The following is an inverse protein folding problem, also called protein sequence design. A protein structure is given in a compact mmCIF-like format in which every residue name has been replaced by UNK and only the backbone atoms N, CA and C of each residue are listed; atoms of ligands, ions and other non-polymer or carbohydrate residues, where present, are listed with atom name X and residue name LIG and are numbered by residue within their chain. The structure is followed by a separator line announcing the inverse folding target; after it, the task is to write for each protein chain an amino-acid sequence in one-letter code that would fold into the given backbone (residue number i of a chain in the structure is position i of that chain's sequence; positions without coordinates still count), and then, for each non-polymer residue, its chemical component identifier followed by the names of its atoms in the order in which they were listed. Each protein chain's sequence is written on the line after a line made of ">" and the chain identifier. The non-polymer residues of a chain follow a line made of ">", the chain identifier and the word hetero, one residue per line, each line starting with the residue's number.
data_IF_511407699274
#
_entry.id   IF_511407699274
#
_cell.length_a   1.000
_cell.length_b   1.000
_cell.length_c   1.000
_cell.angle_alpha   90.00
_cell.angle_beta   90.00
_cell.angle_gamma   90.00
#
_symmetry.space_group_name_H-M   'P 1'
#
loop_
_entity.id
_entity.type
_entity.pdbx_description
1 polymer ?
#
# COMPACT_ATOMS: atom_id res chain seq x y z
N UNK A 1 -2.76 7.13 -0.99
CA UNK A 1 -3.31 6.49 -2.37
C UNK A 1 -4.30 5.49 -2.00
N UNK A 2 -5.79 5.98 -2.53
CA UNK A 2 -6.92 5.12 -2.11
C UNK A 2 -7.15 4.39 -3.79
N UNK A 3 -7.13 3.00 -4.21
CA UNK A 3 -6.95 2.76 -5.20
C UNK A 3 -7.47 1.19 -5.32
N UNK A 4 -7.86 0.59 -6.19
CA UNK A 4 -7.39 -0.90 -6.08
C UNK A 4 -5.77 -1.17 -6.85
N UNK A 5 -5.82 -2.42 -6.51
CA UNK A 5 -4.45 -2.95 -6.95
C UNK A 5 -4.28 -4.34 -7.06
N UNK A 6 -4.33 -4.92 -8.11
CA UNK A 6 -4.29 -5.92 -8.65
C UNK A 6 -2.58 -6.41 -8.97
N UNK A 7 -2.82 -7.86 -8.62
CA UNK A 7 -1.32 -8.96 -9.03
C UNK A 7 -2.09 -9.81 -10.19
N UNK A 8 -1.36 -10.08 -11.08
CA UNK A 8 -1.72 -10.77 -12.34
C UNK A 8 -1.03 -12.11 -12.09
N UNK A 9 -1.89 -13.44 -11.45
CA UNK A 9 -0.56 -14.61 -11.20
C UNK A 9 -0.82 -15.34 -12.46
N UNK A 10 0.09 -14.96 -13.72
CA UNK A 10 0.23 -15.63 -14.75
C UNK A 10 1.66 -16.59 -14.54
N UNK A 11 1.50 -17.66 -13.93
CA UNK A 11 2.87 -19.10 -14.02
C UNK A 11 4.17 -18.50 -13.10
N UNK A 12 4.90 -18.93 -13.38
CA UNK A 12 6.27 -19.35 -12.55
C UNK A 12 7.26 -18.40 -13.13
N UNK A 13 6.91 -16.65 -12.93
CA UNK A 13 7.64 -15.92 -13.42
C UNK A 13 9.27 -15.52 -12.48
N UNK A 14 10.57 -15.13 -12.82
CA UNK A 14 11.32 -14.49 -12.71
C UNK A 14 10.88 -13.17 -11.29
N UNK A 15 12.07 -12.71 -10.66
CA UNK A 15 11.45 -11.79 -9.48
C UNK A 15 11.15 -10.41 -10.38
N UNK A 16 12.02 -10.04 -11.64
CA UNK A 16 11.46 -9.29 -12.45
C UNK A 16 9.85 -9.26 -12.68
N UNK A 17 9.48 -10.19 -13.50
CA UNK A 17 8.08 -10.58 -13.44
C UNK A 17 7.27 -10.37 -12.20
N UNK A 18 7.51 -10.62 -10.95
CA UNK A 18 6.82 -9.64 -9.42
C UNK A 18 6.78 -8.52 -9.86
N UNK A 19 7.44 -7.49 -10.37
CA UNK A 19 7.42 -5.78 -10.15
C UNK A 19 6.96 -5.56 -11.30
N UNK A 20 6.50 -6.24 -12.41
CA UNK A 20 5.77 -6.13 -13.43
C UNK A 20 4.40 -6.58 -13.27
N UNK A 21 4.17 -7.43 -12.36
CA UNK A 21 2.56 -8.02 -11.86
C UNK A 21 1.57 -7.32 -11.01
N UNK A 22 2.72 -6.49 -10.06
CA UNK A 22 2.23 -6.13 -8.96
C UNK A 22 1.72 -4.40 -9.48
N UNK A 23 0.60 -4.42 -9.87
CA UNK A 23 -0.16 -2.77 -10.20
C UNK A 23 -0.92 -2.12 -9.55
N UNK A 24 -1.04 -0.96 -9.49
CA UNK A 24 -2.06 0.12 -8.99
C UNK A 24 -2.96 0.78 -10.31
N UNK A 25 -4.22 0.50 -10.00
CA UNK A 25 -5.14 0.93 -11.37
C UNK A 25 -5.10 2.42 -10.76
N UNK A 26 -5.59 3.39 -11.22
CA UNK A 26 -5.37 5.47 -11.06
C UNK A 26 -6.68 5.44 -12.15
N UNK A 27 -7.23 6.36 -12.18
CA UNK A 27 -7.47 7.25 -13.14
C UNK A 27 -7.61 7.11 -14.38
N UNK A 28 -8.87 6.58 -15.14
CA UNK A 28 -8.25 6.17 -16.38
C UNK A 28 -8.24 4.42 -16.70
N UNK A 29 -7.74 3.96 -15.75
CA UNK A 29 -7.70 2.38 -15.78
C UNK A 29 -8.99 1.16 -16.60
N UNK A 30 -10.05 1.95 -16.33
CA UNK A 30 -11.32 1.61 -16.63
C UNK A 30 -11.90 2.00 -18.45
N UNK A 31 -10.90 2.88 -18.82
CA UNK A 31 -11.21 3.69 -20.22
C UNK A 31 -9.98 2.92 -21.58
N UNK A 32 -9.24 1.61 -20.83
CA UNK A 32 -8.55 1.15 -21.50
C UNK A 32 -9.27 0.19 -23.01
N UNK A 33 -9.17 0.92 -23.89
CA UNK A 33 -9.51 0.77 -25.22
C UNK A 33 -8.22 0.09 -26.11
N UNK A 34 -7.13 -0.36 -26.16
CA UNK A 34 -5.98 -0.59 -26.77
C UNK A 34 -4.92 0.47 -26.91
N UNK A 35 -3.36 0.02 -27.02
CA UNK A 35 -2.44 0.38 -27.16
C UNK A 35 -2.40 2.62 -27.02
N UNK A 36 -2.18 2.70 -25.83
CA UNK A 36 -2.19 4.06 -24.95
C UNK A 36 -1.09 3.72 -24.21
N UNK A 37 -0.42 4.94 -24.42
CA UNK A 37 1.00 5.30 -23.40
C UNK A 37 0.51 5.69 -21.91
N UNK A 38 -0.74 5.62 -21.35
CA UNK A 38 -1.32 5.86 -20.53
C UNK A 38 -2.83 5.15 -20.46
N UNK A 39 -2.34 4.13 -19.92
CA UNK A 39 -3.42 3.28 -19.72
C UNK A 39 -4.22 3.14 -18.07
N UNK A 40 -3.56 4.28 -17.63
CA UNK A 40 -3.85 4.37 -15.70
C UNK A 40 -3.48 3.26 -15.34
N UNK A 41 -2.65 2.18 -15.54
CA UNK A 41 -2.32 1.40 -14.49
C UNK A 41 -0.82 1.65 -14.19
N UNK A 42 -0.28 1.56 -13.14
CA UNK A 42 0.92 2.07 -12.93
C UNK A 42 1.93 0.54 -12.05
N UNK A 43 2.59 -0.18 -12.76
CA UNK A 43 3.60 -1.25 -12.56
C UNK A 43 4.31 -0.72 -11.30
N UNK A 44 4.94 -1.88 -10.36
CA UNK A 44 5.99 -1.96 -9.43
C UNK A 44 7.37 -1.38 -10.26
N UNK A 45 7.66 -1.89 -11.33
CA UNK A 45 9.10 -1.33 -12.16
C UNK A 45 8.42 -0.05 -12.64
N UNK A 46 7.68 0.48 -12.92
CA UNK A 46 7.40 1.95 -13.34
C UNK A 46 7.56 2.93 -12.42
N UNK A 47 7.44 2.51 -10.58
CA UNK A 47 7.43 3.18 -9.63
C UNK A 47 8.72 2.85 -9.34
N UNK A 48 9.52 2.03 -9.62
CA UNK A 48 10.97 2.34 -8.99
C UNK A 48 12.05 2.68 -9.84
N UNK A 49 11.50 3.28 -10.62
CA UNK A 49 11.80 4.31 -12.25
C UNK A 49 11.68 5.75 -11.45
N UNK A 50 10.90 5.99 -10.81
CA UNK A 50 10.37 7.43 -10.26
C UNK A 50 11.63 7.59 -9.43
N UNK A 51 11.36 8.97 -9.06
CA UNK A 51 12.37 9.65 -7.87
C UNK A 51 11.07 10.28 -6.83
N UNK A 52 11.58 9.23 -5.75
CA UNK A 52 10.91 9.98 -4.33
C UNK A 52 11.15 9.75 -3.33
N UNK A 53 13.13 10.43 -3.97
CA UNK A 53 13.85 10.77 -2.16
C UNK A 53 13.19 11.71 -0.57
N UNK A 54 12.67 12.67 -1.48
CA UNK A 54 11.72 13.36 -0.14
C UNK A 54 10.05 13.00 0.40
N UNK A 55 10.18 12.06 -0.69
CA UNK A 55 8.73 11.23 0.50
C UNK A 55 9.07 10.04 1.56
N UNK A 56 8.56 11.19 2.63
CA UNK A 56 8.56 10.23 3.94
C UNK A 56 7.89 8.95 4.34
N UNK A 57 6.50 9.05 3.44
CA UNK A 57 5.55 8.36 3.53
C UNK A 57 4.28 7.90 2.28
N UNK A 58 4.55 6.42 1.82
CA UNK A 58 3.48 6.48 0.81
C UNK A 58 2.50 5.53 1.94
N UNK A 59 1.15 5.73 1.72
CA UNK A 59 0.10 4.93 2.62
C UNK A 59 -0.89 4.46 1.23
N UNK A 60 -0.96 3.14 1.09
CA UNK A 60 -1.39 1.93 0.36
C UNK A 60 -3.03 1.70 1.19
N UNK A 61 -4.11 1.79 1.00
CA UNK A 61 -5.15 1.58 1.43
C UNK A 61 -6.33 0.86 0.48
N UNK A 62 -5.66 -0.27 -0.40
CA UNK A 62 -6.30 -0.83 -1.52
C UNK A 62 -6.41 -2.76 -1.03
N UNK A 63 -7.52 -2.81 -1.20
CA UNK A 63 -8.08 -4.14 -1.07
C UNK A 63 -7.28 -5.18 -2.11
N UNK A 64 -6.44 -5.91 -1.46
CA UNK A 64 -5.95 -6.89 -2.46
C UNK A 64 -4.45 -6.38 -3.13
N UNK A 65 -4.49 -5.25 -2.82
CA UNK A 65 -3.47 -4.53 -3.59
C UNK A 65 -2.03 -4.86 -3.57
N UNK A 66 -1.85 -5.96 -2.88
CA UNK A 66 -0.41 -6.41 -2.80
C UNK A 66 -0.13 -8.03 -2.12
N UNK A 67 -1.53 -8.09 -1.91
CA UNK A 67 -1.19 -9.67 -1.43
C UNK A 67 -1.86 -10.54 -2.67
N UNK A 68 -1.09 -10.56 -3.56
CA UNK A 68 -0.99 -11.95 -4.57
C UNK A 68 -0.82 -12.78 -3.23
N UNK A 69 -1.05 -14.08 -3.36
CA UNK A 69 -1.34 -15.17 -1.87
C UNK A 69 0.04 -14.95 -1.60
N UNK A 70 0.14 -15.05 -0.07
CA UNK A 70 1.23 -14.96 0.62
C UNK A 70 2.08 -16.02 0.44
N UNK A 71 3.07 -15.87 -0.24
CA UNK A 71 3.50 -17.10 -1.17
C UNK A 71 4.69 -16.87 -2.04
N UNK A 72 4.54 -16.03 -2.43
CA UNK A 72 5.75 -15.59 -3.47
C UNK A 72 5.94 -14.33 -3.76
N UNK A 73 5.19 -13.16 -4.28
CA UNK A 73 6.46 -12.30 -4.91
C UNK A 73 5.38 -10.86 -4.74
N UNK A 74 4.09 -11.06 -4.32
CA UNK A 74 2.64 -9.96 -4.60
C UNK A 74 2.97 -8.54 -3.88
N UNK A 75 2.81 -8.58 -2.60
CA UNK A 75 3.76 -7.44 -2.11
C UNK A 75 4.98 -6.95 -1.59
N UNK A 76 5.86 -8.06 -2.63
CA UNK A 76 7.51 -7.66 -2.25
C UNK A 76 7.66 -6.64 -3.76
N UNK A 77 6.19 -6.75 -4.70
CA UNK A 77 6.61 -6.41 -5.81
C UNK A 77 6.22 -4.68 -5.80
N UNK A 78 5.45 -4.22 -4.90
CA UNK A 78 4.94 -2.35 -4.59
C UNK A 78 6.05 -2.52 -3.70
N UNK A 79 6.40 -2.87 -3.13
CA UNK A 79 7.20 -2.87 -1.50
C UNK A 79 7.81 -2.28 -2.08
N UNK A 80 9.32 -3.46 -3.01
CA UNK A 80 10.16 -3.04 -3.92
C UNK A 80 10.32 -1.76 -4.85
N UNK A 81 8.83 -1.54 -5.69
CA UNK A 81 9.00 -1.04 -6.54
C UNK A 81 9.32 0.82 -5.57
N UNK A 82 8.49 1.05 -4.47
CA UNK A 82 8.64 2.23 -3.60
C UNK A 82 9.51 2.19 -3.10
N UNK A 83 10.03 0.96 -2.62
CA UNK A 83 11.52 1.01 -1.73
C UNK A 83 12.96 1.58 -3.13
N UNK A 84 12.88 1.16 -4.08
CA UNK A 84 13.63 1.71 -5.28
C UNK A 84 13.65 3.25 -5.18
N UNK A 85 12.43 3.80 -5.54
CA UNK A 85 12.41 4.91 -5.57
C UNK A 85 12.32 5.90 -4.74
N UNK A 86 13.29 5.03 -3.70
CA UNK A 86 13.35 6.34 -2.45
C UNK A 86 12.35 6.39 -1.12
N UNK A 87 11.49 5.91 -1.30
CA UNK A 87 10.23 6.03 -0.53
C UNK A 87 11.02 5.46 0.99
N UNK A 88 10.30 6.35 2.26
CA UNK A 88 11.28 5.90 3.45
C UNK A 88 10.22 5.42 4.09
N UNK A 89 8.86 5.21 4.12
CA UNK A 89 7.86 4.12 4.57
C UNK A 89 7.31 4.55 3.94
N UNK A 90 6.30 3.07 4.21
CA UNK A 90 5.23 2.29 3.62
C UNK A 90 4.36 1.63 4.41
N UNK A 91 3.00 2.48 4.69
CA UNK A 91 1.92 1.92 5.19
C UNK A 91 1.02 1.32 4.46
N UNK A 92 1.04 -0.37 4.64
CA UNK A 92 -0.03 -0.90 3.35
C UNK A 92 -1.10 -1.93 4.50
N UNK A 93 -1.94 -2.11 3.43
CA UNK A 93 -3.08 -3.52 3.73
C UNK A 93 -2.71 -4.78 3.20
N UNK A 94 -2.81 -5.78 4.42
CA UNK A 94 -2.56 -7.03 3.80
C UNK A 94 -3.81 -7.83 3.87
N UNK A 95 -5.03 -7.43 3.64
CA UNK A 95 -6.17 -8.10 3.80
C UNK A 95 -7.11 -7.23 2.91
N UNK A 96 -8.32 -7.52 2.31
CA UNK A 96 -9.25 -6.89 2.54
C UNK A 96 -9.97 -6.29 3.95
N UNK A 97 -10.51 -5.22 3.80
CA UNK A 97 -10.51 -4.22 4.71
C UNK A 97 -11.93 -3.38 4.49
N UNK A 98 -12.35 -3.56 5.54
CA UNK A 98 -14.09 -2.73 5.64
C UNK A 98 -13.81 -1.40 5.21
N UNK A 99 -14.59 -0.34 4.23
CA UNK A 99 -14.64 0.81 3.70
C UNK A 99 -14.35 1.66 5.30
N UNK A 100 -15.59 1.42 6.15
CA UNK A 100 -16.01 2.25 7.78
C UNK A 100 -14.66 2.42 8.29
N UNK A 101 -14.28 1.01 8.88
CA UNK A 101 -13.36 0.94 9.61
C UNK A 101 -11.79 1.44 9.24
N UNK A 102 -11.89 1.12 7.82
CA UNK A 102 -10.42 1.66 6.73
C UNK A 102 -10.61 3.05 7.14
N UNK A 103 -11.65 3.97 7.03
CA UNK A 103 -11.36 5.48 7.07
C UNK A 103 -11.55 6.07 8.42
N UNK A 104 -11.74 5.43 9.75
CA UNK A 104 -11.37 5.78 10.62
C UNK A 104 -10.55 5.31 11.32
N UNK A 105 -9.96 4.48 10.90
CA UNK A 105 -8.02 3.97 10.69
C UNK A 105 -7.40 4.87 10.57
N UNK A 106 -7.34 5.67 9.31
CA UNK A 106 -6.66 6.18 8.71
C UNK A 106 -6.48 7.86 8.99
N UNK A 107 -7.90 8.11 9.88
CA UNK A 107 -7.88 9.59 10.64
C UNK A 107 -7.45 9.52 12.04
N UNK A 108 -7.32 8.24 12.60
CA UNK A 108 -6.84 7.85 13.55
C UNK A 108 -5.21 8.08 13.63
N UNK A 109 -4.84 7.42 12.49
CA UNK A 109 -3.35 7.31 12.17
C UNK A 109 -2.92 8.93 11.77
N UNK A 110 -3.50 9.33 10.64
CA UNK A 110 -3.01 10.73 10.68
C UNK A 110 -3.20 11.88 12.10
N UNK A 111 -4.25 11.93 12.96
CA UNK A 111 -4.39 12.41 14.01
C UNK A 111 -3.19 12.41 14.99
N UNK A 112 -2.91 11.44 15.09
CA UNK A 112 -2.11 10.96 16.16
C UNK A 112 -0.45 11.23 15.33
N UNK A 113 0.07 11.24 13.78
CA UNK A 113 0.92 11.54 13.34
C UNK A 113 1.15 13.06 13.45
N UNK A 114 0.08 13.88 13.06
CA UNK A 114 0.20 15.25 12.62
C UNK A 114 0.47 16.30 13.48
N UNK A 115 -0.34 15.59 14.91
CA UNK A 115 -0.56 17.08 16.29
C UNK A 115 0.73 17.10 17.04
N UNK A 116 1.68 17.32 16.79
CA UNK A 116 2.44 17.85 17.23
C UNK A 116 3.24 17.03 18.47
N UNK A 117 2.79 15.64 18.48
CA UNK A 117 3.15 14.67 19.62
C UNK A 117 4.62 13.83 19.85
N UNK A 118 5.49 14.31 18.79
CA UNK A 118 6.84 14.02 19.00
C UNK A 118 6.48 12.14 18.26
N UNK A 119 5.32 11.84 17.95
CA UNK A 119 5.35 10.07 18.12
C UNK A 119 5.78 9.71 16.72
N UNK A 120 6.61 8.61 16.83
CA UNK A 120 6.95 8.34 15.33
C UNK A 120 5.62 7.54 14.97
N UNK A 121 6.22 7.07 13.44
CA UNK A 121 4.72 6.88 12.41
C UNK A 121 4.46 5.24 13.04
N UNK A 122 5.16 4.58 13.94
CA UNK A 122 5.05 3.53 14.11
C UNK A 122 3.98 3.28 15.85
N UNK A 123 4.59 4.41 16.16
CA UNK A 123 3.61 4.58 17.86
C UNK A 123 2.60 5.31 17.22
N UNK A 124 2.38 6.51 16.11
CA UNK A 124 1.30 6.63 15.43
C UNK A 124 0.15 5.45 14.87
N UNK A 125 0.53 4.39 14.40
CA UNK A 125 -0.36 3.21 13.73
C UNK A 125 -0.47 2.57 14.94
N UNK A 126 0.40 1.92 16.27
CA UNK A 126 -0.48 1.26 17.00
C UNK A 126 -1.00 1.91 17.86
N UNK A 127 -1.37 3.27 18.15
CA UNK A 127 -2.10 3.73 18.67
C UNK A 127 -3.37 3.85 18.25
N UNK A 128 -3.93 4.39 16.87
CA UNK A 128 -4.55 4.12 15.65
C UNK A 128 -5.23 2.66 16.36
N UNK A 129 -4.27 1.64 15.64
CA UNK A 129 -4.60 0.30 15.87
C UNK A 129 -5.60 -0.02 17.38
N UNK A 130 -5.16 0.45 18.34
CA UNK A 130 -5.81 0.27 19.73
C UNK A 130 -7.41 0.79 19.83
N UNK A 131 -7.43 2.01 19.00
CA UNK A 131 -8.54 2.64 18.67
C UNK A 131 -9.85 2.20 18.20
N UNK A 132 -8.85 1.74 16.59
CA UNK A 132 -9.75 0.68 15.92
C UNK A 132 -10.58 -0.61 16.40
N UNK A 133 -8.98 -1.45 16.98
CA UNK A 133 -9.99 -2.42 17.78
C UNK A 133 -10.74 -2.31 19.05
N UNK A 134 -10.95 -1.50 19.26
CA UNK A 134 -11.47 -0.79 20.53
C UNK A 134 -13.25 -0.14 20.06
N UNK A 135 -13.39 0.20 19.09
CA UNK A 135 -14.23 0.84 18.16
C UNK A 135 -15.19 -0.32 17.56
N UNK A 136 -14.58 -1.42 17.15
CA UNK A 136 -15.10 -2.16 16.20
C UNK A 136 -14.96 -3.78 16.86
N UNK A 137 -15.31 -4.15 17.43
CA UNK A 137 -15.37 -5.21 17.82
C UNK A 137 -15.62 -6.87 16.74
N UNK A 138 -14.75 -7.23 16.57
CA UNK A 138 -14.80 -8.61 15.56
C UNK A 138 -14.46 -8.26 14.20
N UNK A 139 -14.13 -7.01 13.93
CA UNK A 139 -13.31 -6.16 12.43
C UNK A 139 -12.08 -6.64 12.98
N UNK A 140 -11.61 -6.95 11.93
CA UNK A 140 -10.08 -7.38 11.89
C UNK A 140 -8.83 -6.10 10.68
N UNK A 141 -9.83 -5.11 10.63
CA UNK A 141 -9.54 -3.65 9.67
C UNK A 141 -7.84 -3.25 10.38
N UNK A 142 -7.95 -3.49 12.15
CA UNK A 142 -6.91 -2.69 12.63
C UNK A 142 -5.33 -3.84 12.65
N UNK A 143 -5.44 -5.16 12.59
CA UNK A 143 -4.85 -5.86 12.53
C UNK A 143 -4.25 -5.89 10.65
N UNK A 144 -5.02 -5.47 9.99
CA UNK A 144 -4.63 -5.49 8.84
C UNK A 144 -3.53 -4.39 8.00
N UNK A 145 -2.82 -3.28 8.81
CA UNK A 145 -2.07 -2.40 8.58
C UNK A 145 -0.92 -2.78 9.22
N UNK A 146 0.06 -2.41 7.98
CA UNK A 146 1.49 -2.81 8.78
C UNK A 146 2.17 -1.21 8.13
N UNK A 147 3.50 -1.23 9.20
CA UNK A 147 4.41 -0.21 8.16
C UNK A 147 5.77 -0.72 7.95
N UNK A 148 6.20 -0.68 6.92
CA UNK A 148 7.47 -0.66 6.72
C UNK A 148 8.35 0.64 6.35
N UNK A 149 9.54 0.35 7.83
CA UNK A 149 10.13 1.03 7.32
C UNK A 149 11.41 1.54 6.58
N UNK A 150 12.47 1.89 5.80
CA UNK A 150 13.41 2.08 5.03
C UNK A 150 14.27 1.72 6.23
N UNK A 151 14.94 0.32 6.56
CA UNK A 151 16.50 0.84 7.40
C UNK A 151 17.63 1.61 6.69
N UNK A 152 17.44 2.70 7.67
CA UNK A 152 18.83 3.71 6.68
C UNK A 152 18.94 4.24 8.46
#
# INVERSE_FOLDING_TARGET
>A
IATHGKYFDEGKGSDSDAMQRSVLALAGANLYEGYVDNDGLVNASEIAGMTMYDCNLVVLSACESGLGKLGDDGVFGLQRGFKNAGVRSLLVSLSEVADASTADMMIAFYRHLSHGSGLSKREALRKAQKEIRAAYPGDDTWASFILIDSFN
#
